data_IF_317283621419
#
_entry.id   IF_317283621419
#
_cell.length_a   1.000
_cell.length_b   1.000
_cell.length_c   1.000
_cell.angle_alpha   90.00
_cell.angle_beta   90.00
_cell.angle_gamma   90.00
#
_symmetry.space_group_name_H-M   'P 1'
#
loop_
_entity.id
_entity.type
_entity.pdbx_description
1 polymer ?
#
# COMPACT_ATOMS: atom_id res chain seq x y z
N UNK A 1 -15.50 -8.21 -0.59
CA UNK A 1 -14.71 -8.27 -1.04
C UNK A 1 -13.52 -7.06 -1.26
N UNK A 2 -14.93 -6.10 -0.91
CA UNK A 2 -14.15 -4.38 -1.03
C UNK A 2 -13.37 -4.28 0.79
N UNK A 3 -13.68 -5.03 2.03
CA UNK A 3 -13.04 -5.37 3.11
C UNK A 3 -11.34 -5.72 2.69
N UNK A 4 -11.60 -6.75 1.74
CA UNK A 4 -10.18 -7.41 1.72
C UNK A 4 -9.16 -7.09 0.71
N UNK A 5 -9.75 -5.79 -0.31
CA UNK A 5 -8.97 -5.35 -1.65
C UNK A 5 -8.32 -4.14 -0.15
N UNK A 6 -9.18 -3.35 0.77
CA UNK A 6 -8.60 -2.50 1.92
C UNK A 6 -7.75 -2.84 2.22
N UNK A 7 -7.63 -3.99 3.17
CA UNK A 7 -6.87 -4.62 3.86
C UNK A 7 -5.65 -5.00 3.03
N UNK A 8 -5.42 -5.67 1.97
CA UNK A 8 -4.53 -5.75 1.46
C UNK A 8 -3.69 -3.94 0.90
N UNK A 9 -4.06 -3.33 0.23
CA UNK A 9 -4.04 -2.10 0.03
C UNK A 9 -3.42 -1.42 1.62
N UNK A 10 -3.97 -1.75 2.83
CA UNK A 10 -2.86 -1.02 3.99
C UNK A 10 -1.96 -1.91 4.14
N UNK A 11 -2.21 -3.38 3.97
CA UNK A 11 -0.71 -4.11 4.23
C UNK A 11 0.46 -3.91 3.26
N UNK A 12 0.01 -3.34 1.92
CA UNK A 12 1.01 -3.30 1.25
C UNK A 12 1.84 -1.47 1.33
N UNK A 13 1.24 -1.00 1.54
CA UNK A 13 1.74 0.60 2.41
C UNK A 13 2.38 0.46 3.18
N UNK A 14 2.06 -0.56 4.52
CA UNK A 14 2.88 -0.76 5.78
C UNK A 14 4.09 -1.55 5.59
N UNK A 15 3.57 -2.20 4.56
CA UNK A 15 5.33 -2.73 4.54
C UNK A 15 6.30 -1.88 2.95
N UNK A 16 5.72 -1.30 2.20
CA UNK A 16 6.53 -0.08 1.97
C UNK A 16 6.90 0.73 2.75
N UNK A 17 6.25 1.32 3.44
CA UNK A 17 6.72 2.45 4.89
C UNK A 17 7.84 1.50 5.53
N UNK A 18 7.64 0.61 6.42
CA UNK A 18 8.48 -0.51 7.48
C UNK A 18 10.27 -0.16 5.95
N UNK A 19 9.95 -0.53 4.93
CA UNK A 19 10.88 -0.85 4.43
C UNK A 19 11.85 0.69 4.14
N UNK A 20 10.71 1.70 3.71
CA UNK A 20 11.84 2.92 3.83
C UNK A 20 12.25 3.26 5.13
N UNK A 21 12.08 2.94 6.16
CA UNK A 21 12.06 2.75 7.57
C UNK A 21 13.15 2.76 7.61
N UNK A 22 13.85 1.44 7.02
CA UNK A 22 14.79 0.19 7.82
C UNK A 22 15.56 0.92 6.92
N UNK A 23 15.68 2.08 5.99
CA UNK A 23 16.64 2.34 5.11
C UNK A 23 17.16 3.63 5.44
N UNK A 24 16.11 4.02 6.73
CA UNK A 24 16.94 5.72 7.13
C UNK A 24 15.58 6.77 6.86
N UNK A 25 14.70 6.34 5.75
CA UNK A 25 13.72 7.32 5.40
C UNK A 25 12.76 8.12 6.42
N UNK A 26 12.67 8.60 6.59
CA UNK A 26 11.41 9.83 7.59
C UNK A 26 10.64 10.43 6.95
N UNK A 27 9.32 10.98 7.42
CA UNK A 27 8.03 11.60 6.78
C UNK A 27 9.13 13.08 6.42
N UNK A 28 8.82 13.19 5.28
CA UNK A 28 8.50 15.11 5.70
C UNK A 28 7.92 16.11 4.29
N UNK A 29 7.83 17.00 4.39
CA UNK A 29 6.47 17.98 3.58
C UNK A 29 6.72 17.43 1.93
N UNK A 30 8.01 17.07 1.62
CA UNK A 30 8.11 16.77 0.12
C UNK A 30 9.33 15.58 -0.03
N UNK A 31 8.85 15.00 -1.05
CA UNK A 31 10.05 13.85 -1.21
C UNK A 31 11.45 14.18 -1.75
N UNK A 32 12.13 14.02 -0.78
CA UNK A 32 13.51 14.65 -1.12
C UNK A 32 14.49 13.33 -0.78
N UNK A 33 15.25 12.98 -2.08
CA UNK A 33 15.61 11.39 -2.26
C UNK A 33 16.97 11.65 -1.12
N UNK A 34 17.79 12.68 -1.66
CA UNK A 34 19.06 13.55 -0.27
C UNK A 34 19.26 13.48 1.07
N UNK A 35 17.74 13.72 1.52
CA UNK A 35 17.36 13.91 3.01
C UNK A 35 16.68 12.67 3.49
N UNK A 36 16.23 11.50 2.26
CA UNK A 36 15.44 10.65 2.77
C UNK A 36 14.03 10.75 3.64
N UNK A 37 13.13 11.91 2.90
CA UNK A 37 12.35 12.32 3.02
C UNK A 37 10.74 11.69 2.36
N UNK A 38 9.72 11.21 2.82
CA UNK A 38 9.03 11.22 2.12
C UNK A 38 7.18 11.61 2.47
N UNK A 39 6.66 12.51 2.20
CA UNK A 39 5.54 12.73 2.31
C UNK A 39 4.20 11.33 2.41
N UNK A 40 4.42 10.49 2.20
CA UNK A 40 3.73 9.46 2.31
C UNK A 40 3.92 8.31 3.28
N UNK A 41 4.94 8.70 3.55
CA UNK A 41 5.59 7.32 5.01
C UNK A 41 4.51 7.96 6.37
N UNK A 42 3.47 7.89 6.60
CA UNK A 42 2.02 8.42 7.19
C UNK A 42 1.23 6.57 7.20
N UNK A 43 0.41 6.71 8.66
CA UNK A 43 -0.56 5.48 8.12
C UNK A 43 -1.54 5.46 7.43
N UNK A 44 -1.82 4.16 6.73
CA UNK A 44 -2.58 4.41 5.33
C UNK A 44 -3.83 5.35 5.99
N UNK A 45 -4.71 5.19 6.52
CA UNK A 45 -5.57 6.39 6.84
C UNK A 45 -5.40 7.52 6.98
N UNK A 46 -4.01 7.97 6.78
CA UNK A 46 -3.68 9.75 6.24
C UNK A 46 -3.24 9.88 5.19
N UNK A 47 -2.93 8.80 4.31
CA UNK A 47 -3.02 9.01 2.76
C UNK A 47 -3.91 9.95 2.18
N UNK A 48 -3.83 10.22 0.95
CA UNK A 48 -4.60 10.95 0.16
C UNK A 48 -5.56 9.89 -0.38
N UNK A 49 -6.46 10.39 -0.35
CA UNK A 49 -7.68 9.15 -1.45
C UNK A 49 -7.12 8.75 -2.85
N UNK A 50 -6.81 9.76 -3.84
CA UNK A 50 -5.79 9.22 -4.71
C UNK A 50 -4.49 8.83 -4.43
N UNK A 51 -4.03 8.56 -3.08
CA UNK A 51 -3.08 7.27 -2.59
C UNK A 51 -3.59 6.08 -2.62
N UNK A 52 -4.51 6.22 -1.98
CA UNK A 52 -5.51 5.06 -1.48
C UNK A 52 -6.08 4.30 -2.65
N UNK A 53 -6.97 4.93 -3.58
CA UNK A 53 -7.19 4.54 -4.65
C UNK A 53 -6.46 3.61 -5.41
N UNK A 54 -5.16 4.19 -5.44
CA UNK A 54 -4.32 3.18 -6.59
C UNK A 54 -3.95 2.12 -5.83
N UNK A 55 -3.58 2.58 -4.52
CA UNK A 55 -2.75 0.81 -3.49
C UNK A 55 -4.34 0.02 -4.13
N UNK A 56 -5.55 0.70 -4.03
CA UNK A 56 -6.58 -0.41 -3.71
C UNK A 56 -6.84 -1.27 -5.05
N UNK A 57 -6.38 -0.14 -6.39
CA UNK A 57 -6.28 -0.70 -7.58
C UNK A 57 -5.34 -1.86 -7.50
N UNK A 58 -4.49 -1.40 -7.01
CA UNK A 58 -3.00 -2.76 -7.47
C UNK A 58 -3.48 -3.84 -6.76
N UNK A 59 -4.02 -3.75 -5.44
CA UNK A 59 -4.41 -5.15 -4.70
C UNK A 59 -5.48 -5.62 -5.48
N UNK A 60 -5.99 -5.11 -6.05
CA UNK A 60 -7.05 -5.97 -7.17
C UNK A 60 -6.78 -5.93 -8.08
N UNK A 61 -5.62 -5.84 -8.85
CA UNK A 61 -5.04 -6.31 -9.88
C UNK A 61 -4.60 -7.65 -9.21
N UNK A 62 -3.73 -7.95 -8.48
CA UNK A 62 -3.24 -8.66 -7.99
C UNK A 62 -4.17 -9.88 -7.68
N UNK A 63 -6.08 -10.03 -7.42
CA UNK A 63 -7.19 -10.45 -6.73
C UNK A 63 -7.17 -11.00 -8.33
N UNK A 64 -7.44 -10.66 -9.32
CA UNK A 64 -7.75 -10.66 -10.74
C UNK A 64 -6.68 -11.48 -11.33
N UNK A 65 -5.57 -11.57 -10.89
CA UNK A 65 -4.57 -12.72 -11.53
C UNK A 65 -4.94 -13.89 -10.70
N UNK A 66 -5.42 -14.17 -9.50
CA UNK A 66 -5.12 -15.16 -9.19
C UNK A 66 -6.62 -15.81 -9.50
N UNK A 67 -7.43 -15.20 -9.47
CA UNK A 67 -8.77 -16.02 -10.01
C UNK A 67 -8.86 -16.20 -11.05
N UNK A 68 -8.20 -15.18 -12.04
CA UNK A 68 -7.92 -15.67 -13.50
C UNK A 68 -7.34 -17.22 -13.44
N UNK A 69 -6.10 -17.56 -12.89
CA UNK A 69 -5.44 -18.75 -12.97
C UNK A 69 -5.81 -19.82 -12.04
N UNK A 70 -7.33 -19.67 -11.72
CA UNK A 70 -7.94 -20.57 -11.23
C UNK A 70 -7.83 -20.85 -9.58
N UNK A 71 -7.55 -20.20 -8.97
CA UNK A 71 -6.97 -20.01 -7.56
C UNK A 71 -8.51 -19.13 -6.89
N UNK A 72 -9.17 -20.06 -5.56
CA UNK A 72 -10.30 -19.77 -4.90
C UNK A 72 -9.56 -18.58 -3.71
N UNK A 73 -10.73 -17.82 -3.36
CA UNK A 73 -10.34 -16.94 -2.12
C UNK A 73 -11.61 -17.05 -1.22
N UNK A 74 -11.56 -17.85 -0.38
CA UNK A 74 -12.09 -18.09 0.72
C UNK A 74 -11.86 -17.65 2.42
N UNK A 75 -12.96 -17.48 2.96
CA UNK A 75 -12.79 -17.06 4.30
C UNK A 75 -12.87 -18.08 5.20
N UNK A 76 -12.62 -18.49 6.19
CA UNK A 76 -12.35 -19.76 6.99
C UNK A 76 -14.06 -19.07 7.39
#
# INVERSE_FOLDING_TARGET
MKNLIEELARNTHEVWAQERIAQGWKYGPKRDDARKQHPSLVPYEKLTKKEKVFDQKTAGEVIKVLLAMGYRIEKP
#
